data_IF_442546399726
#
_entry.id   IF_442546399726
#
_cell.length_a   1.000
_cell.length_b   1.000
_cell.length_c   1.000
_cell.angle_alpha   90.00
_cell.angle_beta   90.00
_cell.angle_gamma   90.00
#
_symmetry.space_group_name_H-M   'P 1'
#
loop_
_entity.id
_entity.type
_entity.pdbx_description
1 polymer ?
#
# COMPACT_ATOMS: atom_id res chain seq x y z
N UNK A 1 18.73 -18.51 -19.12
CA UNK A 1 19.33 -17.30 -19.52
C UNK A 1 20.07 -17.06 -18.52
N UNK A 2 21.00 -16.21 -19.15
CA UNK A 2 22.00 -15.75 -18.17
C UNK A 2 21.74 -14.42 -17.61
N UNK A 3 21.50 -14.16 -16.53
CA UNK A 3 21.21 -12.77 -15.76
C UNK A 3 21.90 -12.06 -15.93
N UNK A 4 21.81 -10.95 -16.46
CA UNK A 4 22.56 -9.26 -16.86
C UNK A 4 22.82 -8.71 -15.91
N UNK A 5 24.23 -8.22 -16.10
CA UNK A 5 25.11 -7.57 -14.84
C UNK A 5 24.46 -6.71 -14.31
N UNK A 6 23.36 -6.27 -14.98
CA UNK A 6 22.66 -5.03 -14.34
C UNK A 6 21.72 -5.35 -13.44
N UNK A 7 20.96 -6.81 -13.74
CA UNK A 7 19.76 -7.35 -12.95
C UNK A 7 20.34 -7.90 -11.80
N UNK A 8 21.84 -8.41 -11.52
CA UNK A 8 22.70 -8.97 -10.06
C UNK A 8 22.83 -7.88 -9.65
N UNK A 9 23.49 -6.77 -10.36
CA UNK A 9 23.84 -5.22 -9.25
C UNK A 9 22.60 -4.96 -8.83
N UNK A 10 21.25 -4.93 -9.44
CA UNK A 10 19.87 -4.24 -8.62
C UNK A 10 19.68 -4.91 -7.23
N UNK A 11 19.76 -6.59 -7.86
CA UNK A 11 19.18 -7.57 -6.64
C UNK A 11 20.49 -7.59 -5.64
N UNK A 12 21.46 -7.45 -6.03
CA UNK A 12 22.57 -6.97 -4.88
C UNK A 12 22.41 -5.98 -3.91
N UNK A 13 22.06 -5.13 -4.52
CA UNK A 13 22.08 -3.48 -3.88
C UNK A 13 20.50 -3.96 -3.20
N UNK A 14 19.63 -4.28 -3.53
CA UNK A 14 18.44 -4.82 -2.38
C UNK A 14 19.05 -5.48 -1.52
N UNK A 15 20.00 -6.60 -1.31
CA UNK A 15 20.80 -7.07 -0.29
C UNK A 15 21.89 -6.24 0.80
N UNK A 16 22.04 -5.63 0.22
CA UNK A 16 22.91 -5.03 0.80
C UNK A 16 22.07 -3.51 1.65
N UNK A 17 20.65 -3.16 0.75
CA UNK A 17 20.25 -2.56 1.43
C UNK A 17 19.23 -2.65 2.35
N UNK A 18 18.85 -4.09 2.62
CA UNK A 18 17.96 -4.78 3.62
C UNK A 18 18.42 -4.98 4.78
N UNK A 19 20.12 -4.89 4.56
CA UNK A 19 20.78 -4.92 6.47
C UNK A 19 20.13 -3.42 7.23
N UNK A 20 19.76 -2.77 6.39
CA UNK A 20 19.48 -1.32 6.79
C UNK A 20 18.33 -0.65 7.68
N UNK A 21 17.17 -2.13 6.98
CA UNK A 21 15.94 -2.07 7.73
C UNK A 21 15.98 -2.56 9.51
N UNK A 22 15.27 -1.54 9.76
CA UNK A 22 14.86 -2.24 10.91
C UNK A 22 14.03 -3.56 11.24
N UNK A 23 15.28 -4.33 12.43
CA UNK A 23 14.40 -5.72 12.99
C UNK A 23 13.29 -5.64 13.53
N UNK A 24 12.48 -6.74 13.67
CA UNK A 24 11.95 -6.90 14.74
C UNK A 24 11.90 -6.26 16.42
N UNK A 25 12.72 -6.66 16.59
CA UNK A 25 13.39 -6.49 17.97
C UNK A 25 13.37 -4.84 18.32
N UNK A 26 14.37 -4.07 17.24
CA UNK A 26 14.26 -2.60 17.09
C UNK A 26 12.73 -1.81 16.99
N UNK A 27 12.23 -2.67 16.30
CA UNK A 27 10.86 -2.11 16.07
C UNK A 27 9.63 -2.23 17.49
N UNK A 28 9.79 -3.30 18.12
CA UNK A 28 9.22 -3.50 19.34
C UNK A 28 9.90 -2.90 20.61
N UNK A 29 11.43 -2.13 20.30
CA UNK A 29 11.88 -1.48 21.63
C UNK A 29 11.37 -0.04 21.30
N UNK A 30 11.28 0.56 20.45
CA UNK A 30 10.60 1.72 19.91
C UNK A 30 8.87 1.83 20.17
N UNK A 31 8.23 0.75 20.12
CA UNK A 31 6.95 0.37 20.66
C UNK A 31 6.98 0.82 21.96
N UNK A 32 7.51 0.38 22.94
CA UNK A 32 7.32 0.03 24.38
C UNK A 32 8.23 1.60 24.56
N UNK A 33 9.04 2.52 23.99
CA UNK A 33 8.59 3.81 24.09
C UNK A 33 7.78 4.58 25.32
N UNK A 34 7.69 5.11 26.08
CA UNK A 34 6.96 6.25 27.06
C UNK A 34 6.68 7.09 26.32
N UNK A 35 7.09 7.82 25.27
CA UNK A 35 6.52 9.14 24.71
C UNK A 35 7.00 9.51 23.23
N UNK A 36 7.53 10.37 22.91
CA UNK A 36 7.67 11.08 21.70
C UNK A 36 9.24 11.16 22.10
N UNK A 37 9.69 11.62 23.09
CA UNK A 37 10.88 12.27 23.14
C UNK A 37 11.85 10.62 23.35
N UNK A 38 11.21 10.27 24.30
CA UNK A 38 11.90 8.61 24.50
C UNK A 38 12.21 7.80 23.16
N UNK A 39 11.05 7.73 22.24
CA UNK A 39 11.28 6.97 20.60
C UNK A 39 12.22 8.09 20.18
N UNK A 40 12.68 9.21 20.00
CA UNK A 40 13.47 10.03 19.52
C UNK A 40 14.81 9.28 19.69
N UNK A 41 14.99 9.32 21.12
CA UNK A 41 16.09 8.85 21.51
C UNK A 41 16.72 7.35 21.26
N UNK A 42 15.56 6.72 21.01
CA UNK A 42 15.39 5.45 20.67
C UNK A 42 16.42 5.00 19.05
N UNK A 43 15.60 6.32 18.30
CA UNK A 43 15.87 6.03 16.79
C UNK A 43 17.46 6.02 16.97
N UNK A 44 18.53 4.87 16.52
CA UNK A 44 19.78 5.03 16.36
C UNK A 44 20.00 5.05 14.75
N UNK A 45 19.07 4.41 13.72
CA UNK A 45 19.85 4.51 12.74
C UNK A 45 19.33 5.36 12.05
N UNK A 46 21.37 5.59 11.38
CA UNK A 46 21.65 6.60 10.84
C UNK A 46 20.75 7.50 10.06
N UNK A 47 20.18 6.54 8.63
CA UNK A 47 19.08 7.28 7.88
C UNK A 47 18.03 8.22 8.69
N UNK A 48 17.22 8.09 10.13
CA UNK A 48 16.33 8.71 10.37
C UNK A 48 16.98 10.00 11.53
N UNK A 49 18.37 9.77 12.25
CA UNK A 49 19.07 10.46 13.14
C UNK A 49 19.52 11.99 12.41
N UNK A 50 20.17 11.22 11.04
CA UNK A 50 20.30 12.73 10.33
C UNK A 50 19.20 13.35 10.01
N UNK A 51 17.85 12.84 9.87
CA UNK A 51 16.80 13.78 9.57
C UNK A 51 16.47 14.27 10.82
N UNK A 52 16.30 14.02 12.10
CA UNK A 52 16.03 14.05 13.37
C UNK A 52 16.75 15.51 13.65
N UNK A 53 18.54 15.58 13.20
CA UNK A 53 19.24 16.23 13.84
C UNK A 53 18.96 18.26 12.95
N UNK A 54 18.20 17.88 11.90
CA UNK A 54 18.20 19.06 10.89
C UNK A 54 16.32 19.97 11.95
N UNK A 55 16.00 19.25 12.72
CA UNK A 55 14.76 19.64 13.48
C UNK A 55 14.96 20.04 14.98
N UNK A 56 14.33 21.09 15.65
CA UNK A 56 14.15 21.49 17.13
C UNK A 56 13.75 20.56 17.88
N UNK A 57 14.46 19.75 18.91
CA UNK A 57 13.64 18.70 19.68
C UNK A 57 11.96 19.21 20.32
N UNK A 58 11.85 20.33 20.35
CA UNK A 58 10.55 21.05 21.01
C UNK A 58 9.56 21.50 19.56
N UNK A 59 9.78 20.84 18.32
CA UNK A 59 8.69 21.23 17.19
C UNK A 59 8.55 19.87 16.83
N UNK A 60 9.12 18.82 17.53
CA UNK A 60 8.69 17.48 16.96
C UNK A 60 7.78 16.85 17.28
N UNK A 61 6.70 16.72 16.78
CA UNK A 61 4.98 16.15 16.82
C UNK A 61 4.95 14.96 15.99
N UNK A 62 4.63 14.20 15.80
CA UNK A 62 3.67 12.47 15.25
C UNK A 62 3.76 12.94 13.99
N UNK A 63 3.36 14.51 13.51
CA UNK A 63 3.26 15.14 12.34
C UNK A 63 4.30 14.99 11.76
N UNK A 64 5.21 16.02 12.22
CA UNK A 64 6.61 15.87 11.87
C UNK A 64 7.41 14.82 11.30
N UNK A 65 7.83 13.82 12.42
CA UNK A 65 7.94 12.18 12.62
C UNK A 65 7.32 11.69 11.09
N UNK A 66 5.97 12.00 10.63
CA UNK A 66 5.56 11.24 9.57
C UNK A 66 6.34 11.86 8.34
N UNK A 67 6.09 13.17 8.18
CA UNK A 67 7.22 13.52 7.31
C UNK A 67 8.37 13.50 7.08
N UNK A 68 9.29 13.05 7.85
CA UNK A 68 10.47 12.70 8.30
C UNK A 68 10.42 11.04 7.74
N UNK A 69 10.04 10.31 8.00
CA UNK A 69 9.86 8.98 8.17
C UNK A 69 9.30 8.99 6.65
N UNK A 70 8.37 9.28 5.83
CA UNK A 70 7.41 9.39 4.65
C UNK A 70 8.54 10.05 3.44
N UNK A 71 9.70 11.07 4.00
CA UNK A 71 10.86 10.86 3.27
C UNK A 71 11.62 10.30 2.91
N UNK A 72 12.09 9.38 4.46
CA UNK A 72 13.14 8.05 3.96
C UNK A 72 12.73 7.45 3.17
N UNK A 73 11.11 6.38 3.35
CA UNK A 73 10.53 5.50 2.53
C UNK A 73 10.53 6.05 1.17
N UNK A 74 10.15 7.28 0.77
CA UNK A 74 10.04 7.54 -0.98
C UNK A 74 11.26 8.12 -1.26
N UNK A 75 12.76 7.88 -0.29
CA UNK A 75 13.82 8.33 -0.98
C UNK A 75 14.65 7.14 -1.18
N UNK A 76 14.33 5.94 -0.48
CA UNK A 76 14.46 4.82 -0.48
C UNK A 76 13.75 4.24 -1.86
N UNK A 77 12.50 4.25 -1.93
CA UNK A 77 11.65 3.41 -3.28
C UNK A 77 12.11 4.29 -4.78
N UNK A 78 12.63 5.33 -4.38
CA UNK A 78 12.80 6.45 -5.92
C UNK A 78 14.34 5.54 -6.45
N UNK A 79 15.31 5.58 -5.27
CA UNK A 79 16.46 4.78 -5.20
C UNK A 79 16.75 3.58 -6.46
N UNK A 80 15.66 2.75 -6.31
CA UNK A 80 15.80 2.07 -7.37
C UNK A 80 15.46 1.94 -8.78
N UNK A 81 14.38 3.01 -9.03
CA UNK A 81 14.30 3.76 -10.18
C UNK A 81 15.74 4.52 -10.94
N UNK A 82 16.52 4.90 -10.07
CA UNK A 82 17.84 5.91 -10.36
C UNK A 82 18.76 5.14 -11.00
N UNK A 83 18.69 3.62 -10.36
CA UNK A 83 19.94 3.38 -10.25
C UNK A 83 19.00 2.20 -11.52
N UNK A 84 18.17 1.83 -12.06
CA UNK A 84 17.45 0.51 -13.02
C UNK A 84 17.86 1.25 -14.32
N UNK A 85 17.43 0.56 -15.63
CA UNK A 85 17.38 0.93 -16.99
C UNK A 85 16.83 0.08 -17.54
N UNK A 86 16.25 0.46 -18.80
CA UNK A 86 15.57 -0.05 -19.78
C UNK A 86 13.59 -0.75 -18.76
N UNK A 87 13.55 -1.94 -19.53
CA UNK A 87 12.35 -2.31 -19.01
C UNK A 87 12.16 -2.21 -17.49
N UNK A 88 13.28 -2.55 -16.65
CA UNK A 88 13.19 -2.40 -14.94
C UNK A 88 13.21 -1.20 -14.50
N UNK A 89 13.62 -0.06 -15.31
CA UNK A 89 13.05 1.27 -14.96
C UNK A 89 11.71 1.58 -15.27
N UNK A 90 11.21 0.72 -16.25
CA UNK A 90 9.59 1.10 -16.49
C UNK A 90 9.08 0.47 -15.72
N UNK A 91 9.42 -0.81 -14.83
CA UNK A 91 8.59 -1.74 -14.05
C UNK A 91 8.79 -0.61 -12.64
N UNK A 92 9.79 0.05 -12.56
CA UNK A 92 9.67 0.81 -10.76
C UNK A 92 9.45 1.90 -10.85
N UNK A 93 9.28 2.76 -12.96
CA UNK A 93 8.20 4.09 -12.19
C UNK A 93 7.16 3.62 -12.30
N UNK A 94 6.19 2.41 -12.84
CA UNK A 94 5.05 1.67 -12.53
C UNK A 94 4.85 1.89 -11.00
N UNK A 95 6.12 0.57 -10.41
CA UNK A 95 5.30 0.44 -9.08
C UNK A 95 5.97 1.69 -8.20
N UNK A 96 6.25 2.53 -8.19
CA UNK A 96 6.43 3.75 -7.55
C UNK A 96 4.89 4.98 -8.02
N UNK A 97 4.10 4.98 -8.50
CA UNK A 97 2.67 4.84 -8.90
C UNK A 97 1.82 4.57 -7.59
N UNK A 98 1.66 3.74 -7.02
CA UNK A 98 1.25 3.61 -5.23
C UNK A 98 1.31 4.69 -4.69
N UNK A 99 2.88 5.63 -4.41
CA UNK A 99 2.67 6.74 -3.46
C UNK A 99 1.33 7.67 -4.14
N UNK A 100 0.86 7.81 -5.55
CA UNK A 100 0.26 8.39 -5.65
C UNK A 100 -1.03 8.08 -5.23
N UNK A 101 -1.40 6.88 -5.21
CA UNK A 101 -2.49 6.50 -4.52
C UNK A 101 -2.95 6.10 -3.19
N UNK A 102 -1.77 6.13 -2.58
CA UNK A 102 -2.04 6.37 -1.31
C UNK A 102 -2.12 7.82 -0.84
N UNK A 103 -1.62 9.10 -1.31
CA UNK A 103 -2.10 10.52 -1.60
C UNK A 103 -3.51 10.62 -2.25
N UNK A 104 -3.94 10.01 -3.15
CA UNK A 104 -5.24 10.17 -3.85
C UNK A 104 -6.39 9.43 -2.82
N UNK A 105 -6.00 8.41 -1.50
CA UNK A 105 -6.79 7.61 -1.00
C UNK A 105 -7.31 8.72 -0.16
N UNK A 106 -5.95 9.44 0.78
CA UNK A 106 -6.24 10.54 1.67
C UNK A 106 -6.92 11.66 1.57
N UNK A 107 -6.63 11.43 0.26
CA UNK A 107 -7.33 13.13 -0.42
C UNK A 107 -9.02 13.09 -0.66
N UNK A 108 -9.23 11.86 -1.17
CA UNK A 108 -10.73 11.22 -1.31
C UNK A 108 -11.57 11.02 -0.10
N UNK A 109 -10.65 10.26 1.09
CA UNK A 109 -11.19 10.10 2.12
C UNK A 109 -11.17 11.47 3.04
N UNK A 110 -10.49 12.25 3.35
CA UNK A 110 -10.42 13.77 3.56
C UNK A 110 -11.44 14.60 2.96
N UNK A 111 -11.64 14.86 1.70
CA UNK A 111 -13.30 15.49 0.88
C UNK A 111 -14.21 14.84 1.07
N UNK A 112 -14.08 13.59 0.94
CA UNK A 112 -15.82 12.77 1.18
C UNK A 112 -15.99 13.20 2.79
N UNK A 113 -15.29 12.81 3.97
CA UNK A 113 -15.72 13.55 5.25
C UNK A 113 -15.81 14.90 5.44
N UNK A 114 -15.22 15.83 4.78
CA UNK A 114 -15.41 17.56 4.72
C UNK A 114 -14.20 17.40 5.96
N UNK A 115 -13.31 17.08 5.85
CA UNK A 115 -12.11 16.95 6.63
C UNK A 115 -10.88 17.63 6.10
N UNK A 116 -10.29 18.65 7.10
CA UNK A 116 -9.04 19.79 6.35
C UNK A 116 -8.55 18.80 5.47
N UNK A 117 -7.45 19.25 4.70
CA UNK A 117 -6.07 18.32 4.20
C UNK A 117 -5.34 19.38 3.93
N UNK A 118 -3.86 18.91 4.02
CA UNK A 118 -2.80 20.28 3.54
C UNK A 118 -1.92 19.34 2.87
N UNK A 119 -1.03 20.05 2.28
CA UNK A 119 -0.24 19.65 1.07
C UNK A 119 0.91 18.52 2.03
N UNK A 120 1.07 18.94 3.29
CA UNK A 120 2.09 18.49 4.41
C UNK A 120 1.71 17.58 4.78
N UNK A 121 0.53 17.09 4.99
CA UNK A 121 -0.31 16.05 5.16
C UNK A 121 0.06 14.52 4.10
N UNK A 122 0.17 15.19 3.28
CA UNK A 122 0.52 13.97 1.77
C UNK A 122 2.32 13.19 1.64
N UNK A 123 2.68 12.36 1.23
CA UNK A 123 3.93 11.55 1.26
C UNK A 123 4.42 12.53 0.00
N UNK A 124 6.01 13.30 0.22
CA UNK A 124 5.91 13.63 -0.59
C UNK A 124 6.67 13.50 -2.04
N UNK A 125 5.77 13.14 -2.97
CA UNK A 125 6.39 12.47 -4.14
C UNK A 125 7.15 13.89 -4.94
N UNK A 126 8.19 13.36 -6.13
CA UNK A 126 8.91 14.82 -6.43
C UNK A 126 8.21 14.60 -7.49
N UNK A 127 7.67 15.71 -8.15
CA UNK A 127 7.02 16.06 -9.11
C UNK A 127 7.17 15.22 -10.65
N UNK A 128 8.59 14.35 -11.05
CA UNK A 128 8.69 13.55 -12.07
C UNK A 128 8.44 11.95 -11.93
N UNK A 129 7.54 11.89 -10.85
CA UNK A 129 6.82 10.60 -10.40
C UNK A 129 5.38 10.78 -9.83
N UNK A 130 4.81 11.67 -10.07
CA UNK A 130 3.54 12.15 -10.27
C UNK A 130 2.62 12.87 -11.11
N UNK A 131 1.91 12.64 -11.86
CA UNK A 131 0.92 12.54 -12.94
C UNK A 131 -0.22 13.27 -11.71
N UNK A 132 -0.58 13.30 -11.08
CA UNK A 132 -1.35 14.47 -10.17
C UNK A 132 -0.94 15.44 -9.84
N UNK A 133 -1.86 16.72 -9.65
CA UNK A 133 -1.27 17.86 -9.38
C UNK A 133 -2.15 17.86 -8.29
N UNK A 134 -0.72 17.34 -6.80
CA UNK A 134 -1.82 17.24 -5.45
C UNK A 134 -1.68 18.39 -4.68
N UNK A 135 -1.52 19.75 -4.98
CA UNK A 135 -1.46 20.73 -4.70
C UNK A 135 -2.81 21.31 -5.13
N UNK A 136 -3.22 21.32 -5.69
CA UNK A 136 -4.84 21.73 -6.20
C UNK A 136 -5.74 20.67 -5.79
N UNK A 137 -5.26 19.14 -5.68
CA UNK A 137 -6.33 18.26 -4.98
C UNK A 137 -6.46 18.46 -3.56
N UNK A 138 -5.70 19.13 -2.87
CA UNK A 138 -6.17 19.10 -1.80
C UNK A 138 -7.02 20.87 -1.45
N UNK A 139 -6.80 21.76 -2.25
CA UNK A 139 -7.80 23.31 -2.41
C UNK A 139 -8.73 22.89 -3.13
N UNK A 140 -9.38 21.74 -3.57
CA UNK A 140 -10.53 21.50 -3.82
C UNK A 140 -11.86 21.50 -3.11
N UNK A 141 -12.69 22.32 -3.10
CA UNK A 141 -13.52 22.23 -2.29
C UNK A 141 -14.92 21.11 -1.79
N UNK A 142 -15.17 20.52 -2.83
CA UNK A 142 -16.51 18.97 -2.79
C UNK A 142 -15.88 17.59 -3.63
N UNK A 143 -15.93 17.07 -2.89
CA UNK A 143 -15.73 15.42 -3.36
C UNK A 143 -15.64 15.09 -4.74
N UNK A 144 -17.16 15.99 -5.43
CA UNK A 144 -16.86 15.70 -6.87
C UNK A 144 -16.46 16.20 -8.16
N UNK A 145 -15.85 17.21 -7.35
CA UNK A 145 -14.92 18.03 -7.88
C UNK A 145 -13.23 17.45 -8.11
N UNK A 146 -13.05 15.97 -7.71
CA UNK A 146 -11.90 15.85 -7.53
C UNK A 146 -12.19 14.99 -8.90
N UNK A 147 -13.02 14.79 -9.68
CA UNK A 147 -13.28 14.10 -10.83
C UNK A 147 -12.47 14.72 -11.97
N UNK A 148 -12.38 15.98 -12.01
CA UNK A 148 -12.00 16.88 -13.18
C UNK A 148 -10.22 16.49 -12.78
N UNK A 149 -10.23 16.30 -12.05
CA UNK A 149 -8.57 15.74 -11.92
C UNK A 149 -8.23 14.60 -12.01
N UNK A 150 -8.98 13.72 -12.05
CA UNK A 150 -8.91 12.23 -12.52
C UNK A 150 -8.53 12.37 -13.94
N UNK A 151 -9.74 12.94 -14.62
CA UNK A 151 -9.86 13.02 -16.58
C UNK A 151 -8.70 12.74 -17.18
N UNK A 152 -7.46 13.98 -17.02
CA UNK A 152 -6.19 14.07 -17.18
C UNK A 152 -5.40 12.58 -17.09
N UNK A 153 -5.36 11.74 -16.31
CA UNK A 153 -4.72 11.07 -15.41
C UNK A 153 -5.09 9.25 -16.04
N UNK A 154 -4.34 8.36 -15.48
CA UNK A 154 -4.62 6.94 -16.17
C UNK A 154 -6.29 6.66 -15.09
N UNK A 155 -6.39 7.15 -13.94
CA UNK A 155 -7.38 7.22 -13.26
C UNK A 155 -8.92 7.40 -13.39
N UNK A 156 -9.21 8.03 -15.01
CA UNK A 156 -9.95 8.58 -15.51
C UNK A 156 -10.96 7.60 -15.19
N UNK A 157 -11.35 6.17 -15.71
CA UNK A 157 -12.05 5.16 -15.30
C UNK A 157 -12.83 4.85 -13.77
N UNK A 158 -12.19 5.42 -12.55
CA UNK A 158 -12.45 5.78 -11.01
C UNK A 158 -13.46 6.88 -11.06
N UNK A 159 -13.59 7.96 -11.80
CA UNK A 159 -14.53 9.06 -11.81
C UNK A 159 -16.09 7.98 -11.61
N UNK A 160 -16.74 6.87 -12.74
CA UNK A 160 -17.37 6.34 -12.54
C UNK A 160 -17.92 5.58 -11.02
N UNK A 161 -17.08 5.12 -9.76
CA UNK A 161 -17.25 4.71 -8.64
C UNK A 161 -17.56 6.32 -7.79
N UNK A 162 -17.34 7.30 -8.11
CA UNK A 162 -17.31 8.37 -7.24
C UNK A 162 -18.81 8.83 -7.01
N UNK A 163 -19.97 8.60 -7.33
CA UNK A 163 -21.47 8.68 -7.14
C UNK A 163 -21.54 7.66 -6.41
N UNK A 164 -21.45 6.41 -6.62
CA UNK A 164 -21.60 5.46 -5.36
C UNK A 164 -21.08 5.90 -4.14
N UNK A 165 -19.67 5.96 -3.92
CA UNK A 165 -18.66 6.53 -2.64
C UNK A 165 -19.36 7.75 -2.24
N UNK A 166 -20.08 8.61 -2.87
CA UNK A 166 -20.81 9.73 -2.76
C UNK A 166 -22.07 9.43 -1.69
N UNK A 167 -22.84 7.98 -2.22
CA UNK A 167 -24.41 7.90 -1.50
C UNK A 167 -24.24 6.77 -0.56
N UNK A 168 -22.91 6.10 -0.59
CA UNK A 168 -22.41 5.39 0.90
C UNK A 168 -22.04 6.10 1.81
N UNK A 169 -21.45 7.51 1.80
CA UNK A 169 -20.47 7.86 2.19
C UNK A 169 -19.43 7.70 2.43
N UNK A 170 -19.10 6.56 1.84
CA UNK A 170 -17.53 6.10 1.78
C UNK A 170 -16.27 5.80 0.77
N UNK A 171 -15.35 5.86 0.82
CA UNK A 171 -14.60 6.04 -0.80
C UNK A 171 -13.97 4.36 -0.90
N UNK A 172 -14.46 3.57 -0.55
CA UNK A 172 -14.04 1.80 -0.54
C UNK A 172 -14.22 1.78 -2.33
N UNK A 173 -15.48 2.10 -2.98
CA UNK A 173 -15.80 1.90 -4.29
C UNK A 173 -14.72 2.37 -5.41
N UNK A 174 -14.14 4.13 -5.07
CA UNK A 174 -13.37 4.46 -5.85
C UNK A 174 -12.04 4.24 -5.46
N UNK A 175 -11.30 3.95 -4.28
CA UNK A 175 -10.19 2.94 -3.92
C UNK A 175 -10.12 2.00 -4.91
N UNK A 176 -10.89 1.17 -4.62
CA UNK A 176 -10.86 -0.08 -5.60
C UNK A 176 -10.89 -0.04 -6.82
N UNK A 177 -11.67 0.63 -7.74
CA UNK A 177 -11.52 1.50 -9.11
C UNK A 177 -10.23 2.03 -9.32
N UNK A 178 -9.75 2.75 -8.44
CA UNK A 178 -8.07 3.40 -8.72
C UNK A 178 -7.08 2.16 -8.51
N UNK A 179 -7.80 1.21 -7.82
CA UNK A 179 -6.42 0.00 -7.22
C UNK A 179 -6.61 -0.92 -8.68
N UNK A 180 -7.56 -0.78 -9.39
CA UNK A 180 -8.01 -2.28 -9.98
C UNK A 180 -7.39 -1.31 -11.47
N UNK A 181 -7.28 -0.47 -11.96
CA UNK A 181 -5.81 0.71 -12.86
C UNK A 181 -4.78 0.23 -12.81
N UNK A 182 -4.05 0.80 -11.77
CA UNK A 182 -3.18 0.34 -10.98
C UNK A 182 -2.28 -0.81 -11.29
N UNK A 183 -3.15 -1.50 -10.90
CA UNK A 183 -2.51 -3.08 -10.52
C UNK A 183 -2.76 -3.73 -12.50
N UNK A 184 -3.77 -3.44 -12.94
CA UNK A 184 -3.45 -3.26 -14.71
C UNK A 184 -2.36 -2.94 -14.92
N UNK A 185 -2.13 -1.70 -15.13
CA UNK A 185 -0.92 -0.58 -15.70
C UNK A 185 0.31 -1.30 -15.06
N UNK A 186 0.58 -1.83 -13.70
CA UNK A 186 2.22 -2.13 -13.43
C UNK A 186 1.75 -3.35 -13.66
N UNK A 187 0.70 -4.66 -13.79
CA UNK A 187 0.95 -6.13 -14.75
C UNK A 187 1.43 -6.14 -15.76
N UNK A 188 0.78 -4.86 -16.81
CA UNK A 188 1.05 -4.53 -17.97
C UNK A 188 2.88 -4.38 -18.33
N UNK A 189 3.64 -3.90 -17.20
CA UNK A 189 4.52 -2.99 -17.42
C UNK A 189 5.62 -4.55 -16.90
N UNK A 190 5.14 -5.27 -16.28
CA UNK A 190 5.56 -6.33 -15.24
C UNK A 190 6.21 -7.49 -16.38
N UNK A 191 5.05 -7.93 -16.92
CA UNK A 191 5.07 -8.89 -18.09
C UNK A 191 6.30 -8.44 -19.08
N UNK A 192 6.59 -7.50 -19.04
CA UNK A 192 7.92 -7.36 -19.97
C UNK A 192 9.24 -7.42 -19.27
N UNK A 193 9.24 -7.58 -18.43
CA UNK A 193 10.89 -8.14 -17.44
C UNK A 193 10.47 -9.51 -17.67
N UNK A 194 12.28 -10.00 -18.02
CA UNK A 194 12.82 -11.01 -17.84
C UNK A 194 12.48 -11.60 -16.74
N UNK A 195 12.70 -12.48 -17.11
CA UNK A 195 11.80 -14.13 -15.63
C UNK A 195 10.86 -13.80 -14.90
N UNK A 196 9.70 -13.13 -15.15
CA UNK A 196 8.65 -11.85 -14.65
C UNK A 196 7.81 -12.68 -13.37
N UNK A 197 7.97 -14.28 -13.94
CA UNK A 197 6.91 -15.35 -13.48
C UNK A 197 6.48 -15.32 -11.96
N UNK A 198 7.39 -15.02 -10.77
CA UNK A 198 7.53 -14.86 -9.46
C UNK A 198 6.99 -13.29 -9.12
N UNK A 199 7.41 -12.46 -10.41
CA UNK A 199 7.27 -10.62 -10.00
C UNK A 199 5.50 -10.56 -10.31
N UNK A 200 4.90 -11.16 -11.05
CA UNK A 200 4.21 -11.54 -11.78
C UNK A 200 3.00 -11.68 -10.04
N UNK A 201 3.28 -12.97 -10.12
CA UNK A 201 2.80 -13.68 -8.41
C UNK A 201 2.38 -12.68 -7.57
N UNK A 202 3.31 -12.33 -7.32
CA UNK A 202 3.87 -11.48 -6.03
C UNK A 202 2.82 -10.17 -6.38
N UNK A 203 2.86 -9.81 -7.29
CA UNK A 203 1.76 -8.33 -7.50
C UNK A 203 0.49 -8.99 -7.84
N UNK A 204 0.03 -10.02 -8.24
CA UNK A 204 -1.57 -10.69 -7.65
C UNK A 204 -1.91 -10.57 -6.80
N UNK A 205 -1.14 -11.81 -5.95
CA UNK A 205 -1.40 -11.64 -4.58
C UNK A 205 -1.64 -10.69 -3.73
N UNK A 206 -0.65 -9.81 -3.96
CA UNK A 206 -0.93 -7.91 -3.24
C UNK A 206 -2.12 -7.20 -4.01
N UNK A 207 -2.58 -7.70 -5.24
CA UNK A 207 -3.60 -7.23 -5.66
C UNK A 207 -4.50 -7.81 -4.88
N UNK A 208 -4.88 -9.12 -5.13
CA UNK A 208 -5.72 -10.14 -4.27
C UNK A 208 -5.92 -9.79 -2.76
N UNK A 209 -4.70 -9.46 -1.92
CA UNK A 209 -4.89 -8.74 -0.46
C UNK A 209 -5.78 -7.99 -0.50
N UNK A 210 -5.70 -6.23 -1.04
CA UNK A 210 -6.17 -5.64 -1.50
C UNK A 210 -7.49 -5.36 -1.87
N UNK A 211 -7.99 -6.28 -2.70
CA UNK A 211 -9.32 -6.71 -3.41
C UNK A 211 -10.07 -7.17 -2.44
N UNK A 212 -9.70 -8.54 -1.10
CA UNK A 212 -10.11 -8.90 -0.36
C UNK A 212 -10.78 -8.19 0.84
N UNK A 213 -9.80 -6.95 1.07
CA UNK A 213 -10.01 -5.53 1.91
C UNK A 213 -11.15 -4.76 1.86
N UNK A 214 -11.31 -4.15 -0.27
CA UNK A 214 -11.92 -3.67 -0.15
C UNK A 214 -13.85 -4.44 -0.51
N UNK A 215 -13.65 -5.48 -1.03
CA UNK A 215 -14.84 -6.19 -1.25
C UNK A 215 -15.77 -6.95 0.02
N UNK A 216 -14.71 -7.45 1.37
CA UNK A 216 -15.12 -7.49 2.71
C UNK A 216 -15.32 -5.97 3.41
N UNK A 217 -14.81 -5.56 3.17
CA UNK A 217 -15.48 -3.99 4.06
C UNK A 217 -16.50 -3.27 3.58
N UNK A 218 -16.87 -3.44 2.10
CA UNK A 218 -18.19 -3.09 1.08
C UNK A 218 -19.14 -3.88 1.85
N UNK A 219 -19.13 -5.25 1.93
CA UNK A 219 -20.01 -6.33 2.48
C UNK A 219 -20.81 -6.19 3.98
N UNK A 220 -19.50 -5.57 4.84
CA UNK A 220 -19.68 -5.30 6.40
C UNK A 220 -20.23 -4.10 6.45
N UNK A 221 -20.53 -2.70 5.50
CA UNK A 221 -21.16 -1.82 5.27
C UNK A 221 -22.77 -2.35 4.74
N UNK A 222 -22.82 -3.38 4.39
CA UNK A 222 -24.47 -3.96 3.65
C UNK A 222 -24.19 -2.81 2.29
N UNK A 223 -23.25 -2.52 1.55
CA UNK A 223 -23.37 -1.85 0.27
C UNK A 223 -23.59 -2.74 -0.71
N UNK A 224 -24.37 -2.66 -1.58
CA UNK A 224 -24.55 -3.42 -3.46
C UNK A 224 -23.59 -3.26 -3.73
N UNK A 225 -22.70 -4.35 -4.12
CA UNK A 225 -21.33 -4.52 -4.73
C UNK A 225 -22.00 -4.92 -6.17
N UNK A 226 -23.45 -4.77 -6.99
CA UNK A 226 -23.82 -4.90 -8.02
C UNK A 226 -22.91 -4.36 -9.09
N UNK A 227 -22.66 -2.63 -8.90
CA UNK A 227 -21.80 -1.54 -9.79
C UNK A 227 -20.71 -2.17 -10.09
N UNK A 228 -19.87 -3.02 -8.82
CA UNK A 228 -18.63 -3.16 -9.31
C UNK A 228 -18.08 -4.28 -10.40
N UNK A 229 -19.31 -5.05 -10.49
CA UNK A 229 -19.36 -5.96 -11.37
C UNK A 229 -18.67 -5.78 -12.98
N UNK A 230 -18.47 -4.30 -12.76
CA UNK A 230 -18.74 -3.28 -14.32
C UNK A 230 -16.44 -3.93 -14.41
N UNK A 231 -16.15 -4.00 -12.64
CA UNK A 231 -14.67 -3.80 -13.13
C UNK A 231 -14.33 -5.65 -13.02
N UNK A 232 -15.34 -6.29 -12.81
CA UNK A 232 -15.20 -8.03 -12.68
C UNK A 232 -14.16 -8.49 -13.58
N UNK A 233 -14.47 -8.12 -15.03
CA UNK A 233 -13.44 -8.35 -16.27
C UNK A 233 -12.06 -7.96 -16.39
N UNK A 234 -12.04 -6.72 -15.51
CA UNK A 234 -10.59 -6.11 -15.66
C UNK A 234 -9.93 -6.91 -14.25
N UNK A 235 -10.76 -7.34 -13.28
CA UNK A 235 -10.15 -8.00 -11.64
C UNK A 235 -9.70 -8.97 -12.14
N UNK A 236 -10.71 -10.17 -12.80
CA UNK A 236 -10.17 -11.62 -13.51
C UNK A 236 -9.06 -11.94 -14.14
N UNK A 237 -9.22 -10.54 -15.46
CA UNK A 237 -7.82 -10.31 -16.22
C UNK A 237 -6.72 -10.21 -15.40
N UNK A 238 -6.32 -9.46 -14.48
CA UNK A 238 -5.45 -8.93 -13.97
C UNK A 238 -5.02 -10.11 -12.92
N UNK A 239 -5.68 -11.07 -12.23
CA UNK A 239 -5.53 -11.92 -11.17
C UNK A 239 -5.45 -12.93 -11.69
N UNK A 240 -5.80 -13.11 -13.34
CA UNK A 240 -5.59 -14.33 -13.64
C UNK A 240 -6.59 -15.39 -13.39
N UNK A 241 -7.89 -15.24 -12.86
CA UNK A 241 -9.00 -16.09 -12.58
C UNK A 241 -10.21 -16.15 -13.34
N UNK A 242 -11.08 -16.72 -13.61
CA UNK A 242 -12.14 -16.64 -14.01
C UNK A 242 -13.50 -15.62 -13.53
N UNK A 243 -13.98 -15.05 -14.28
CA UNK A 243 -15.05 -13.68 -14.44
C UNK A 243 -15.77 -14.31 -12.86
N UNK A 244 -16.49 -15.41 -13.44
CA UNK A 244 -17.09 -16.20 -12.58
C UNK A 244 -16.61 -15.66 -10.77
N UNK A 245 -15.15 -16.24 -10.63
CA UNK A 245 -14.89 -16.40 -9.44
C UNK A 245 -15.26 -15.07 -8.62
N UNK A 246 -14.46 -13.67 -9.86
CA UNK A 246 -14.58 -12.62 -8.73
C UNK A 246 -16.46 -12.29 -8.75
N UNK A 247 -17.55 -12.35 -9.78
CA UNK A 247 -18.89 -12.01 -9.61
C UNK A 247 -19.37 -13.28 -8.11
N UNK A 248 -19.15 -14.12 -7.79
CA UNK A 248 -19.48 -15.02 -7.08
C UNK A 248 -18.79 -14.54 -5.77
N UNK A 249 -17.82 -14.09 -5.96
CA UNK A 249 -17.30 -13.23 -5.02
C UNK A 249 -18.07 -12.09 -4.01
N UNK A 250 -18.44 -11.35 -5.52
CA UNK A 250 -19.03 -9.89 -5.05
C UNK A 250 -20.79 -9.98 -4.53
N UNK A 251 -21.04 -11.34 -5.31
CA UNK A 251 -22.80 -11.54 -5.12
C UNK A 251 -23.09 -12.28 -3.71
N UNK A 252 -21.63 -12.95 -3.53
CA UNK A 252 -22.31 -14.39 -1.97
C UNK A 252 -22.13 -13.88 -0.75
N UNK A 253 -22.82 -14.00 0.37
CA UNK A 253 -22.39 -13.95 1.73
C UNK A 253 -20.85 -13.99 1.70
N UNK A 254 -20.76 -13.28 3.26
CA UNK A 254 -19.73 -13.40 3.71
C UNK A 254 -18.97 -14.29 4.12
N UNK A 255 -19.39 -15.70 4.42
CA UNK A 255 -19.34 -16.45 4.83
C UNK A 255 -19.15 -17.55 3.64
N UNK A 256 -19.66 -17.49 2.47
CA UNK A 256 -19.85 -18.22 1.12
C UNK A 256 -18.18 -17.75 0.35
N UNK A 257 -18.06 -15.87 0.53
CA UNK A 257 -16.86 -15.47 -0.16
C UNK A 257 -15.92 -16.21 0.78
N UNK A 258 -15.43 -15.94 1.95
CA UNK A 258 -14.37 -16.73 2.37
C UNK A 258 -13.94 -17.76 1.87
N UNK A 259 -14.99 -18.65 2.03
CA UNK A 259 -15.32 -20.49 1.36
C UNK A 259 -14.90 -20.39 0.37
N UNK A 260 -15.03 -19.50 -0.72
CA UNK A 260 -14.67 -19.53 -2.38
C UNK A 260 -12.95 -19.32 -2.47
N UNK A 261 -12.62 -18.27 -1.93
CA UNK A 261 -11.07 -17.77 -1.01
C UNK A 261 -10.48 -18.70 -1.09
N UNK A 262 -10.71 -19.97 -0.10
CA UNK A 262 -10.17 -21.13 0.99
C UNK A 262 -9.89 -22.09 -0.27
N UNK A 263 -10.98 -22.25 -1.34
CA UNK A 263 -11.23 -23.23 -2.64
C UNK A 263 -10.06 -22.85 -3.55
N UNK A 264 -9.53 -21.48 -3.15
CA UNK A 264 -8.45 -20.77 -4.67
C UNK A 264 -7.02 -20.95 -4.28
N UNK A 265 -6.34 -20.51 -5.34
CA UNK A 265 -4.62 -20.24 -4.87
C UNK A 265 -4.59 -19.06 -4.05
N UNK A 266 -5.53 -18.43 -3.21
CA UNK A 266 -5.38 -17.21 -2.70
C UNK A 266 -5.81 -17.87 -1.04
N UNK A 267 -6.30 -19.12 -1.14
CA UNK A 267 -6.26 -19.87 0.85
C UNK A 267 -5.23 -19.43 1.77
N UNK A 268 -4.28 -18.54 1.46
CA UNK A 268 -3.64 -18.39 2.24
C UNK A 268 -3.73 -17.50 3.16
N UNK A 269 -4.50 -16.43 2.36
CA UNK A 269 -4.76 -14.74 3.36
C UNK A 269 -6.17 -15.35 4.31
N UNK A 270 -7.05 -16.20 4.22
CA UNK A 270 -8.52 -16.81 4.75
C UNK A 270 -8.06 -16.67 6.44
N UNK A 271 -6.37 -17.61 6.92
CA UNK A 271 -6.20 -17.46 7.65
C UNK A 271 -5.99 -16.14 8.81
N UNK A 272 -5.53 -15.15 7.98
CA UNK A 272 -5.03 -14.01 8.87
C UNK A 272 -6.17 -12.78 8.52
N UNK A 273 -7.65 -13.44 8.29
CA UNK A 273 -8.82 -12.45 8.06
C UNK A 273 -10.44 -13.20 8.45
N UNK A 274 -10.26 -14.48 8.76
CA UNK A 274 -11.39 -15.11 9.30
C UNK A 274 -12.42 -14.93 10.30
N UNK A 275 -11.54 -14.59 11.70
CA UNK A 275 -11.73 -13.46 12.36
C UNK A 275 -12.59 -12.30 12.07
N UNK A 276 -11.93 -11.57 11.73
CA UNK A 276 -12.43 -10.25 11.27
C UNK A 276 -13.67 -10.24 10.30
N UNK A 277 -13.87 -11.14 9.43
CA UNK A 277 -14.96 -11.66 8.53
C UNK A 277 -16.23 -11.95 10.01
N UNK A 278 -15.37 -12.68 10.55
CA UNK A 278 -16.81 -13.06 12.01
C UNK A 278 -17.20 -11.80 12.66
N UNK A 279 -16.25 -11.33 13.10
CA UNK A 279 -16.66 -10.06 13.23
C UNK A 279 -16.89 -8.95 12.73
N UNK A 280 -16.84 -8.88 11.81
CA UNK A 280 -17.48 -7.79 10.52
C UNK A 280 -16.77 -6.39 10.94
N UNK A 281 -15.20 -6.63 11.48
CA UNK A 281 -14.28 -5.48 11.69
C UNK A 281 -13.16 -5.29 10.34
N UNK A 282 -13.76 -3.95 10.06
CA UNK A 282 -12.86 -3.47 8.73
C UNK A 282 -11.10 -3.37 9.19
N UNK A 283 -11.19 -2.87 10.27
CA UNK A 283 -9.79 -2.24 10.44
C UNK A 283 -8.96 -3.82 10.94
N UNK A 284 -9.31 -4.90 11.65
CA UNK A 284 -8.82 -5.96 11.86
C UNK A 284 -8.96 -6.84 10.34
N UNK A 285 -9.41 -6.29 9.44
CA UNK A 285 -9.48 -6.83 8.04
C UNK A 285 -8.47 -6.43 7.35
N UNK A 286 -8.49 -5.14 7.80
CA UNK A 286 -7.18 -4.17 6.91
C UNK A 286 -5.52 -5.07 7.41
N UNK A 287 -5.82 -5.36 8.47
CA UNK A 287 -4.28 -5.41 9.30
C UNK A 287 -4.25 -7.01 8.88
N UNK A 288 -5.32 -7.98 8.77
CA UNK A 288 -5.13 -9.14 8.29
C UNK A 288 -4.44 -9.52 7.76
N UNK A 289 -5.04 -8.91 5.79
CA UNK A 289 -4.56 -8.36 4.83
C UNK A 289 -3.12 -8.07 4.48
N UNK A 290 -2.73 -7.22 5.27
CA UNK A 290 -1.46 -6.72 5.21
C UNK A 290 -0.45 -7.97 6.01
N UNK A 291 -0.67 -8.49 6.91
CA UNK A 291 -0.12 -9.21 7.93
C UNK A 291 0.05 -10.56 7.24
N UNK A 292 -1.19 -10.85 6.28
CA UNK A 292 -1.03 -11.98 5.58
C UNK A 292 -0.13 -12.22 4.46
N UNK A 293 0.09 -11.02 3.32
CA UNK A 293 0.74 -10.56 2.44
C UNK A 293 2.17 -10.16 2.84
N UNK A 294 2.43 -10.13 4.00
CA UNK A 294 3.76 -9.92 4.65
C UNK A 294 4.11 -11.17 5.00
N UNK A 295 3.80 -12.16 5.57
CA UNK A 295 3.91 -13.50 5.49
C UNK A 295 4.32 -14.18 3.87
N UNK A 296 3.34 -14.15 3.42
CA UNK A 296 3.20 -14.93 1.91
C UNK A 296 4.76 -14.21 1.53
N UNK A 297 5.04 -12.89 1.31
CA UNK A 297 5.75 -12.19 0.99
C UNK A 297 7.42 -12.58 0.95
N UNK A 298 7.28 -12.59 2.41
CA UNK A 298 8.83 -13.08 3.62
C UNK A 298 9.33 -14.64 3.31
N UNK A 299 7.79 -15.27 2.78
CA UNK A 299 8.53 -16.97 2.63
C UNK A 299 8.79 -16.92 1.09
N UNK A 300 8.85 -16.11 0.06
CA UNK A 300 8.62 -16.06 -1.22
C UNK A 300 10.84 -15.51 -1.37
N UNK A 301 10.76 -14.46 -0.42
CA UNK A 301 12.01 -14.15 -0.22
C UNK A 301 13.20 -14.83 0.09
N UNK A 302 12.68 -15.48 0.81
CA UNK A 302 13.27 -16.65 1.54
C UNK A 302 13.80 -17.91 0.40
N UNK A 303 13.09 -18.08 0.07
CA UNK A 303 13.05 -19.15 -1.04
C UNK A 303 13.81 -18.91 -2.10
N UNK A 304 13.86 -17.59 -2.76
CA UNK A 304 14.73 -17.02 -3.70
C UNK A 304 14.87 -15.87 -3.99
N UNK A 305 16.42 -15.78 -2.83
CA UNK A 305 16.97 -14.90 -2.68
C UNK A 305 17.89 -13.89 -3.77
N UNK A 306 18.29 -14.89 -4.92
CA UNK A 306 19.08 -14.47 -6.07
C UNK A 306 17.86 -13.19 -7.38
N UNK A 307 16.75 -13.57 -6.81
CA UNK A 307 15.57 -13.37 -7.89
C UNK A 307 14.70 -12.08 -7.63
N UNK A 308 14.67 -11.09 -8.97
CA UNK A 308 14.02 -10.10 -8.47
C UNK A 308 12.72 -9.79 -7.70
N UNK A 309 12.05 -10.86 -6.84
CA UNK A 309 11.33 -11.01 -6.48
C UNK A 309 11.81 -10.30 -4.38
N UNK A 310 13.31 -10.28 -4.50
CA UNK A 310 13.59 -10.01 -3.72
C UNK A 310 13.63 -8.54 -3.61
N UNK A 311 14.12 -7.80 -4.47
CA UNK A 311 13.73 -7.01 -4.61
C UNK A 311 12.31 -5.88 -4.34
N UNK A 312 11.68 -6.90 -4.76
CA UNK A 312 9.71 -6.39 -4.49
C UNK A 312 9.84 -6.31 -2.61
N UNK A 313 10.02 -7.59 -2.34
CA UNK A 313 10.81 -7.95 -0.91
C UNK A 313 10.80 -7.06 0.35
N UNK A 314 12.30 -6.34 -0.28
CA UNK A 314 12.98 -4.80 0.12
C UNK A 314 11.64 -3.41 0.27
N UNK A 315 11.12 -3.45 -1.18
CA UNK A 315 10.35 -2.38 -1.87
C UNK A 315 9.39 -2.50 -0.26
N UNK A 316 8.87 -3.52 0.09
CA UNK A 316 7.19 -3.68 0.31
C UNK A 316 7.89 -3.63 2.21
N UNK A 317 9.16 -4.45 2.58
CA UNK A 317 9.65 -4.39 3.78
C UNK A 317 9.95 -2.86 4.62
N UNK A 318 10.62 -1.76 3.41
CA UNK A 318 10.51 -0.05 3.88
C UNK A 318 9.77 0.05 3.68
N UNK A 319 7.95 -0.20 3.42
CA UNK A 319 6.33 0.36 3.55
C UNK A 319 6.15 0.34 4.83
N UNK A 320 6.38 -1.27 5.14
CA UNK A 320 6.23 -1.69 6.86
C UNK A 320 6.50 -1.14 7.94
N UNK A 321 7.96 -0.87 7.24
CA UNK A 321 8.56 -0.07 8.39
C UNK A 321 8.46 1.31 8.77
N UNK A 322 7.76 2.22 7.42
CA UNK A 322 7.30 3.70 7.58
C UNK A 322 6.00 3.26 8.22
N UNK A 323 5.24 2.42 7.97
CA UNK A 323 3.72 2.14 8.25
C UNK A 323 3.73 1.99 10.06
N UNK A 324 5.11 0.86 10.29
CA UNK A 324 4.86 0.83 11.69
C UNK A 324 5.60 2.02 12.57
N UNK A 325 6.40 2.92 11.84
CA UNK A 325 7.20 3.99 12.44
C UNK A 325 5.91 5.29 12.47
N UNK A 326 5.45 5.72 11.85
CA UNK A 326 3.94 6.28 11.82
C UNK A 326 3.00 5.83 12.98
N UNK A 327 2.78 4.54 13.11
CA UNK A 327 1.86 4.01 14.02
C UNK A 327 2.02 4.17 15.41
N UNK A 328 3.70 3.72 15.58
CA UNK A 328 4.15 3.85 17.15
C UNK A 328 4.54 6.11 17.14
N UNK A 329 4.48 6.19 16.57
CA UNK A 329 4.72 8.03 16.75
C UNK A 329 3.50 8.47 16.99
N UNK A 330 2.29 8.44 16.59
CA UNK A 330 1.08 8.64 16.41
C UNK A 330 0.62 8.08 18.03
N UNK A 331 0.64 6.86 18.11
CA UNK A 331 0.05 6.01 19.72
C UNK A 331 0.80 7.16 20.52
N UNK A 332 2.18 7.44 20.92
CA UNK A 332 2.81 7.31 21.70
C UNK A 332 2.78 9.27 22.02
N UNK A 333 1.94 9.79 20.86
CA UNK A 333 1.76 10.95 20.91
C UNK A 333 0.49 11.01 22.00
N UNK A 334 -0.33 10.20 21.22
CA UNK A 334 -1.99 9.95 22.03
C UNK A 334 -1.58 9.42 23.11
N UNK A 335 -0.22 8.97 23.80
CA UNK A 335 -0.32 8.75 25.06
C UNK A 335 -0.94 7.10 25.22
N UNK A 336 -0.89 6.27 24.37
CA UNK A 336 -1.70 5.05 23.95
C UNK A 336 -0.59 3.97 24.62
N UNK A 337 -0.70 2.99 25.26
CA UNK A 337 0.02 2.07 25.81
C UNK A 337 1.28 0.89 24.65
N UNK A 338 1.80 0.52 24.85
CA UNK A 338 2.13 -0.23 23.83
C UNK A 338 1.54 -1.56 23.33
N UNK A 339 0.89 -1.51 24.42
CA UNK A 339 -0.30 -3.12 24.03
C UNK A 339 -1.07 -2.38 22.77
N UNK A 340 -1.54 -1.81 22.71
CA UNK A 340 -2.28 -0.82 21.50
C UNK A 340 -1.93 -0.82 20.32
N UNK A 341 -0.05 -0.49 19.88
CA UNK A 341 0.54 -0.50 19.44
C UNK A 341 0.67 -2.10 18.37
N UNK A 342 -0.23 -1.99 17.42
CA UNK A 342 -0.08 -3.48 16.83
C UNK A 342 0.99 -3.24 15.57
N UNK A 343 2.00 -4.18 15.39
CA UNK A 343 3.27 -4.13 14.41
C UNK A 343 2.46 -4.71 13.37
N UNK A 344 2.45 -4.40 11.71
CA UNK A 344 2.47 -4.85 10.69
C UNK A 344 3.65 -5.85 10.90
#
# INVERSE_FOLDING_TARGET
>A
MLKTASYIYIVSRAHGLSTRLMTLDELESLRKATDLSALIDLLTRDDYVQLLSSVERNKIDAATLNRLFSKVYVDRLIYFTKISQGRFRDFMMGYIKRLEIENLRRVLRAKLRMKEITFDDLIPIPRGYTTLNFQELVNVSAFDDISYHLSPTIYREAQDAMQMAKNINNTLPVELAVEAIYFSKLLEVAKKLPSNKRILDIIRNEYFSKLVYYIFGLKFLETPLIMLERYSALISRNLSVPTIFINDLLRSREDVALNLILRSRFRWVVNFIEDAVERKSVNDLYRGVLKGFRVFHEDISKRHPLDASYILWYLYSIEYEYMNLVQIATAKELGLGSEDIMLY
#
